data_IF_535478906619
#
_entry.id   IF_535478906619
#
_cell.length_a   1.000
_cell.length_b   1.000
_cell.length_c   1.000
_cell.angle_alpha   90.00
_cell.angle_beta   90.00
_cell.angle_gamma   90.00
#
_symmetry.space_group_name_H-M   'P 1'
#
loop_
_entity.id
_entity.type
_entity.pdbx_description
1 polymer ?
#
# COMPACT_ATOMS: atom_id res chain seq x y z
N UNK A 1 -13.72 -1.13 3.60
CA UNK A 1 -12.66 -1.79 4.60
C UNK A 1 -12.99 -3.17 4.94
N UNK A 2 -11.76 -3.86 4.21
CA UNK A 2 -11.77 -5.18 4.40
C UNK A 2 -11.89 -5.10 6.54
N UNK A 3 -12.71 -6.26 6.69
CA UNK A 3 -12.69 -6.24 8.30
C UNK A 3 -11.80 -7.25 8.51
N UNK A 4 -10.94 -7.12 9.65
CA UNK A 4 -9.77 -7.99 9.92
C UNK A 4 -10.54 -9.13 10.74
N UNK A 5 -11.40 -8.98 11.62
CA UNK A 5 -12.84 -10.13 12.20
C UNK A 5 -12.92 -11.06 11.47
N UNK A 6 -13.46 -10.73 10.07
CA UNK A 6 -14.17 -11.51 9.04
C UNK A 6 -13.05 -11.86 7.95
N UNK A 7 -11.87 -11.63 8.19
CA UNK A 7 -10.81 -12.17 7.46
C UNK A 7 -10.29 -13.14 8.49
N UNK A 8 -9.83 -13.14 9.76
CA UNK A 8 -9.74 -13.98 10.44
C UNK A 8 -10.81 -15.30 10.66
N UNK A 9 -12.28 -15.10 10.81
CA UNK A 9 -12.85 -15.91 10.98
C UNK A 9 -12.96 -17.02 10.13
N UNK A 10 -13.20 -15.93 8.61
CA UNK A 10 -13.39 -16.89 7.33
C UNK A 10 -11.74 -18.41 7.20
N UNK A 11 -10.57 -17.64 7.69
CA UNK A 11 -9.76 -18.04 7.89
C UNK A 11 -9.23 -19.20 8.53
N UNK A 12 -9.80 -19.01 9.67
CA UNK A 12 -10.12 -20.17 10.88
C UNK A 12 -11.01 -21.42 10.19
N UNK A 13 -12.35 -20.92 9.79
CA UNK A 13 -13.11 -21.79 9.23
C UNK A 13 -12.70 -22.83 8.36
N UNK A 14 -11.78 -21.99 7.16
CA UNK A 14 -11.17 -22.36 5.78
C UNK A 14 -9.80 -23.69 6.47
N UNK A 15 -9.35 -23.35 7.53
CA UNK A 15 -7.89 -24.10 8.16
C UNK A 15 -8.93 -25.32 8.95
N UNK A 16 -10.11 -25.06 9.72
CA UNK A 16 -10.36 -26.07 10.85
C UNK A 16 -10.67 -26.91 9.78
N UNK A 17 -11.74 -26.58 8.54
CA UNK A 17 -12.18 -27.64 7.88
C UNK A 17 -11.15 -28.52 6.86
N UNK A 18 -9.90 -27.86 6.78
CA UNK A 18 -8.83 -28.28 5.99
C UNK A 18 -8.01 -29.78 7.14
N UNK A 19 -8.40 -29.80 8.73
CA UNK A 19 -7.35 -30.27 9.70
C UNK A 19 -6.29 -29.45 9.47
N UNK A 20 -5.39 -28.87 9.32
CA UNK A 20 -4.56 -28.66 9.15
C UNK A 20 -3.63 -27.64 10.38
N UNK A 21 -4.56 -27.53 11.22
CA UNK A 21 -3.82 -26.76 12.69
C UNK A 21 -4.64 -25.59 13.03
N UNK A 22 -3.87 -24.84 13.85
CA UNK A 22 -4.92 -23.68 14.60
C UNK A 22 -3.82 -22.43 13.85
N UNK A 23 -4.42 -21.15 13.61
CA UNK A 23 -3.75 -20.18 13.30
C UNK A 23 -3.59 -19.11 14.71
N UNK A 24 -2.75 -19.47 15.85
CA UNK A 24 -2.73 -17.84 16.60
C UNK A 24 -2.90 -16.14 15.89
N UNK A 25 -3.24 -15.69 16.95
CA UNK A 25 -3.36 -14.03 16.42
C UNK A 25 -2.10 -13.75 16.26
N UNK A 26 -0.99 -14.05 16.82
CA UNK A 26 0.46 -13.96 16.62
C UNK A 26 1.10 -13.75 14.86
N UNK A 27 0.38 -15.26 14.98
CA UNK A 27 0.85 -15.60 13.30
C UNK A 27 -0.04 -15.03 11.96
N UNK A 28 -1.15 -14.54 12.64
CA UNK A 28 -2.13 -13.63 11.76
C UNK A 28 -1.91 -12.42 11.60
N UNK A 29 -0.88 -11.51 12.64
CA UNK A 29 0.16 -10.41 12.22
C UNK A 29 1.03 -10.11 11.26
N UNK A 30 1.32 -11.52 11.23
CA UNK A 30 2.45 -11.60 10.86
C UNK A 30 2.35 -12.00 9.50
N UNK A 31 1.16 -12.68 9.05
CA UNK A 31 0.64 -13.10 7.24
C UNK A 31 -0.07 -11.73 7.05
N UNK A 32 -0.89 -10.96 7.98
CA UNK A 32 -2.09 -9.56 7.46
C UNK A 32 -0.73 -8.46 6.90
N UNK A 33 0.40 -8.60 7.27
CA UNK A 33 1.48 -7.37 6.74
C UNK A 33 1.99 -7.61 5.05
N UNK A 34 2.37 -9.52 4.99
CA UNK A 34 2.58 -9.63 4.05
C UNK A 34 1.51 -10.11 3.02
N UNK A 35 0.28 -10.10 3.07
CA UNK A 35 -0.67 -10.34 2.42
C UNK A 35 -1.39 -9.04 1.92
N UNK A 36 -1.15 -8.02 2.78
CA UNK A 36 -1.85 -7.02 2.43
C UNK A 36 -0.85 -5.87 1.23
N UNK A 37 0.98 -6.43 1.56
CA UNK A 37 1.88 -5.97 0.93
C UNK A 37 1.78 -6.55 -0.63
N UNK A 38 1.20 -7.54 -0.96
CA UNK A 38 0.98 -8.66 -1.78
C UNK A 38 -0.27 -8.15 -3.02
N UNK A 39 -1.19 -7.80 -2.25
CA UNK A 39 -2.63 -7.60 -2.66
C UNK A 39 -2.26 -5.95 -3.34
N UNK A 40 -1.72 -5.24 -2.74
CA UNK A 40 -1.31 -3.98 -2.76
C UNK A 40 -0.96 -3.74 -3.92
N UNK A 41 0.47 -4.49 -4.48
CA UNK A 41 1.42 -4.57 -5.41
C UNK A 41 0.63 -5.06 -6.78
N UNK A 42 -0.40 -5.84 -6.37
CA UNK A 42 -1.10 -6.52 -7.70
C UNK A 42 -2.04 -5.45 -8.01
N UNK A 43 -2.74 -4.18 -7.10
CA UNK A 43 -3.50 -3.40 -7.50
C UNK A 43 -3.01 -2.42 -8.91
N UNK A 44 -1.44 -2.03 -8.46
CA UNK A 44 -0.25 -1.45 -9.02
C UNK A 44 -0.23 -1.98 -10.34
N UNK A 45 0.42 -3.59 -10.39
CA UNK A 45 0.34 -3.98 -11.78
C UNK A 45 -0.58 -4.05 -12.33
N UNK A 46 -2.16 -4.27 -11.43
CA UNK A 46 -3.45 -4.58 -12.70
C UNK A 46 -3.75 -3.09 -13.46
N UNK A 47 -3.25 -1.95 -13.07
CA UNK A 47 -3.14 -0.37 -13.86
C UNK A 47 -2.24 -0.30 -15.33
N UNK A 48 -1.19 -0.92 -15.17
CA UNK A 48 0.09 -1.30 -15.95
C UNK A 48 -1.14 -2.06 -17.13
N UNK A 49 -0.89 -3.16 -16.77
CA UNK A 49 -1.84 -4.16 -17.62
C UNK A 49 -2.96 -3.93 -18.36
N UNK A 50 -3.94 -2.74 -17.86
CA UNK A 50 -5.09 -2.01 -17.68
C UNK A 50 -4.58 -1.01 -19.21
N UNK A 51 -3.54 -0.53 -18.89
CA UNK A 51 -3.06 0.61 -19.54
C UNK A 51 -2.44 -0.41 -20.89
N UNK A 52 -1.82 -1.50 -20.92
CA UNK A 52 -1.53 -1.85 -22.48
C UNK A 52 -2.82 -2.60 -23.11
N UNK A 53 -3.86 -3.28 -21.66
CA UNK A 53 -5.44 -3.42 -23.15
C UNK A 53 -5.79 -2.13 -23.31
N UNK A 54 -6.07 -0.60 -22.78
CA UNK A 54 -6.98 0.17 -23.35
C UNK A 54 -5.65 0.74 -24.98
N UNK A 55 -4.51 0.57 -25.11
CA UNK A 55 -3.81 1.01 -26.01
C UNK A 55 -3.88 -0.46 -26.94
N UNK A 56 -4.21 -1.90 -26.97
CA UNK A 56 -4.63 -2.62 -27.63
C UNK A 56 -5.98 -2.58 -28.00
N UNK A 57 -7.09 -1.62 -27.63
CA UNK A 57 -8.63 -1.90 -28.09
C UNK A 57 -9.49 -2.51 -27.55
N UNK A 58 -8.74 -3.58 -26.73
CA UNK A 58 -9.55 -4.63 -25.46
C UNK A 58 -10.49 -4.16 -25.16
N UNK A 59 -10.66 -2.74 -24.81
CA UNK A 59 -11.02 -2.21 -23.39
C UNK A 59 -12.46 -1.61 -24.06
N UNK A 60 -13.40 -2.81 -23.74
CA UNK A 60 -15.02 -1.60 -23.93
C UNK A 60 -14.99 -0.29 -22.86
N UNK A 61 -14.81 0.76 -23.34
CA UNK A 61 -14.63 2.10 -22.92
C UNK A 61 -16.19 2.68 -22.12
N UNK A 62 -16.82 1.64 -21.65
CA UNK A 62 -18.24 1.73 -20.55
C UNK A 62 -18.11 2.03 -19.50
N UNK A 63 -19.05 2.37 -18.40
CA UNK A 63 -19.06 2.54 -17.11
C UNK A 63 -18.72 1.58 -16.44
N UNK A 64 -18.25 0.24 -16.65
CA UNK A 64 -17.87 -1.58 -15.92
C UNK A 64 -16.27 -1.45 -16.46
N UNK A 65 -15.73 -0.49 -17.58
CA UNK A 65 -14.40 -0.89 -17.77
C UNK A 65 -13.51 -1.09 -17.28
N UNK A 66 -12.38 -2.27 -16.85
CA UNK A 66 -11.97 -2.26 -15.90
C UNK A 66 -10.91 -1.63 -15.40
N UNK A 67 -10.38 -1.03 -16.43
CA UNK A 67 -9.36 0.64 -16.09
C UNK A 67 -9.87 1.74 -15.52
N UNK A 68 -11.60 1.92 -15.49
CA UNK A 68 -11.86 2.72 -14.62
C UNK A 68 -12.23 2.39 -13.28
N UNK A 69 -12.77 0.99 -12.85
CA UNK A 69 -13.09 0.16 -11.73
C UNK A 69 -11.54 0.25 -11.07
N UNK A 70 -10.58 0.08 -11.41
CA UNK A 70 -8.98 0.26 -11.13
C UNK A 70 -8.75 1.79 -10.73
N UNK A 71 -9.24 2.60 -11.35
CA UNK A 71 -8.76 3.78 -10.90
C UNK A 71 -9.64 4.62 -9.53
N UNK A 72 -10.83 3.95 -9.72
CA UNK A 72 -11.69 4.39 -8.12
C UNK A 72 -10.91 3.50 -7.17
N UNK A 73 -10.71 1.99 -7.37
CA UNK A 73 -9.56 1.54 -6.35
C UNK A 73 -8.25 2.31 -6.27
N UNK A 74 -7.24 3.05 -7.10
CA UNK A 74 -6.62 3.75 -6.67
C UNK A 74 -6.44 5.21 -6.28
N UNK A 75 -7.73 5.77 -6.59
CA UNK A 75 -8.55 6.78 -6.00
C UNK A 75 -8.70 6.89 -4.60
N UNK A 76 -8.92 5.81 -3.66
CA UNK A 76 -8.99 5.36 -2.42
C UNK A 76 -7.64 5.61 -1.75
N UNK A 77 -6.47 5.77 -2.56
CA UNK A 77 -5.42 6.05 -1.78
C UNK A 77 -4.45 7.10 -2.06
N UNK A 78 -5.70 7.83 -3.14
CA UNK A 78 -4.91 8.97 -3.22
C UNK A 78 -4.96 10.06 -2.24
N UNK A 79 -4.15 11.03 -1.49
CA UNK A 79 -3.94 11.70 -0.61
C UNK A 79 -2.97 12.75 -1.02
N UNK A 80 -3.45 14.33 -0.66
CA UNK A 80 -3.32 15.75 -0.80
C UNK A 80 -2.62 16.02 0.05
N UNK A 81 -1.17 16.49 -0.09
CA UNK A 81 -0.70 17.29 1.29
C UNK A 81 -0.05 18.66 1.09
N UNK A 82 0.08 19.42 1.46
CA UNK A 82 0.82 20.50 1.83
C UNK A 82 1.55 20.84 2.26
N UNK A 83 3.14 20.60 1.31
CA UNK A 83 4.14 20.75 2.15
C UNK A 83 4.68 22.27 1.75
N UNK A 84 5.59 22.50 3.09
CA UNK A 84 5.94 24.22 3.13
C UNK A 84 7.51 23.97 3.42
N UNK A 85 8.59 24.45 2.72
CA UNK A 85 10.37 24.97 2.82
C UNK A 85 10.46 25.90 2.43
N UNK A 86 11.88 26.58 2.98
CA UNK A 86 12.08 27.57 2.79
C UNK A 86 13.18 27.51 1.73
N UNK A 87 13.54 26.23 1.48
CA UNK A 87 14.75 26.20 0.60
C UNK A 87 14.32 25.66 -0.85
N UNK A 88 13.17 25.51 -1.06
CA UNK A 88 12.14 25.15 -2.02
C UNK A 88 12.96 23.22 -2.42
N UNK A 89 13.49 22.58 -1.55
CA UNK A 89 13.88 21.47 -1.26
C UNK A 89 12.60 21.06 -0.19
N UNK A 90 11.73 20.02 -0.74
CA UNK A 90 10.53 19.45 0.02
C UNK A 90 10.64 17.63 0.47
N UNK A 91 10.74 18.00 1.75
CA UNK A 91 11.20 16.11 2.31
C UNK A 91 9.93 15.48 1.82
N UNK A 92 10.23 14.04 1.31
CA UNK A 92 9.04 13.24 0.84
C UNK A 92 8.26 12.85 2.13
N UNK A 93 7.11 12.96 2.08
CA UNK A 93 6.09 12.19 3.05
C UNK A 93 6.49 10.95 3.17
N UNK A 94 6.25 10.38 4.34
CA UNK A 94 6.64 9.24 5.06
C UNK A 94 6.00 8.05 4.23
N UNK A 95 4.60 8.49 4.50
CA UNK A 95 3.53 7.11 3.70
C UNK A 95 3.41 7.55 2.13
N UNK A 96 4.47 8.19 1.41
CA UNK A 96 4.44 8.37 0.39
C UNK A 96 4.48 7.36 -0.59
N UNK A 97 4.12 6.64 -1.90
CA UNK A 97 4.06 5.30 -2.43
C UNK A 97 4.56 5.70 -3.92
N UNK A 98 3.54 6.74 -4.49
CA UNK A 98 4.18 7.47 -5.75
C UNK A 98 3.46 8.78 -5.55
N UNK A 99 4.41 9.18 -6.91
CA UNK A 99 3.46 10.86 -6.92
C UNK A 99 2.79 10.76 -8.42
N UNK A 100 1.54 11.14 -8.29
CA UNK A 100 0.96 11.87 -9.34
C UNK A 100 1.17 12.88 -9.94
N UNK A 101 0.86 13.89 -9.07
CA UNK A 101 1.04 15.58 -9.49
C UNK A 101 1.26 16.22 -8.75
N UNK A 102 2.32 17.66 -9.07
CA UNK A 102 2.53 18.49 -7.85
C UNK A 102 1.61 19.84 -8.45
N UNK A 103 1.06 20.29 -7.84
CA UNK A 103 0.26 21.81 -7.66
C UNK A 103 1.47 22.71 -6.74
N UNK A 104 1.75 24.08 -7.30
CA UNK A 104 2.37 25.11 -6.71
C UNK A 104 1.04 25.69 -5.59
N UNK A 105 1.47 25.81 -3.93
CA UNK A 105 -0.08 25.95 -3.26
C UNK A 105 0.12 28.05 -3.60
N UNK A 106 -0.57 28.32 -4.24
CA UNK A 106 -0.91 29.57 -4.74
C UNK A 106 -2.03 30.12 -3.68
N UNK A 107 -1.82 31.19 -3.05
CA UNK A 107 -2.80 31.67 -1.93
C UNK A 107 -4.30 31.70 -2.73
N UNK A 108 -5.67 30.96 -2.34
CA UNK A 108 -6.73 31.45 -3.19
C UNK A 108 -7.31 32.60 -2.61
N UNK A 109 -7.04 33.74 -3.30
CA UNK A 109 -7.56 35.50 -3.26
C UNK A 109 -8.96 35.55 -3.83
N UNK A 110 -9.46 35.71 -3.81
CA UNK A 110 -11.02 36.62 -4.55
C UNK A 110 -11.38 35.81 -5.64
N UNK A 111 -11.42 34.41 -5.27
CA UNK A 111 -11.63 32.88 -6.60
C UNK A 111 -10.59 32.81 -8.09
N UNK A 112 -9.70 33.37 -7.46
CA UNK A 112 -8.21 33.20 -8.80
C UNK A 112 -7.44 32.17 -7.81
N UNK A 113 -7.28 31.09 -8.19
CA UNK A 113 -6.04 30.07 -7.59
C UNK A 113 -4.90 30.65 -8.26
N UNK A 114 -3.76 30.83 -7.62
CA UNK A 114 -2.66 30.98 -8.66
C UNK A 114 -1.78 29.50 -8.08
N UNK A 115 -2.38 28.44 -8.32
CA UNK A 115 -2.18 27.32 -8.14
C UNK A 115 -1.77 27.07 -9.73
N UNK A 116 -0.21 26.67 -9.85
CA UNK A 116 0.37 26.52 -11.29
C UNK A 116 0.70 24.96 -11.12
N UNK A 117 0.44 24.13 -12.51
CA UNK A 117 0.50 22.63 -12.12
C UNK A 117 2.42 22.99 -12.12
N UNK A 118 3.10 21.85 -11.55
CA UNK A 118 4.47 21.44 -11.87
C UNK A 118 4.20 20.39 -12.32
N UNK A 119 5.59 20.38 -13.44
CA UNK A 119 5.67 19.59 -14.31
C UNK A 119 6.52 18.34 -13.42
N UNK A 120 6.63 17.31 -13.45
CA UNK A 120 7.19 16.20 -12.58
C UNK A 120 8.43 15.71 -13.38
N UNK A 121 9.79 15.64 -13.42
CA UNK A 121 11.19 15.10 -13.54
C UNK A 121 11.26 14.58 -12.51
N UNK A 122 11.98 12.99 -12.71
CA UNK A 122 12.14 11.92 -12.54
C UNK A 122 13.49 11.77 -12.78
N UNK A 123 14.14 12.46 -13.68
CA UNK A 123 15.44 11.92 -14.63
C UNK A 123 16.15 13.60 -14.51
N UNK A 124 17.31 13.04 -13.83
CA UNK A 124 18.23 14.07 -13.12
C UNK A 124 18.73 14.69 -14.41
N UNK A 125 19.25 14.05 -15.93
CA UNK A 125 19.96 14.75 -16.99
C UNK A 125 18.99 15.73 -17.32
N UNK A 126 17.59 15.05 -17.56
CA UNK A 126 16.45 16.02 -18.40
C UNK A 126 16.39 17.00 -17.55
N UNK A 127 16.34 17.34 -16.39
CA UNK A 127 16.37 18.87 -15.13
C UNK A 127 18.00 19.13 -15.72
N UNK A 128 18.70 18.93 -16.01
CA UNK A 128 20.19 19.06 -15.99
C UNK A 128 19.72 19.91 -17.92
N UNK A 129 19.24 19.29 -18.72
CA UNK A 129 19.00 19.93 -19.90
C UNK A 129 17.72 21.17 -20.09
N UNK A 130 17.13 21.05 -19.13
CA UNK A 130 15.90 21.53 -18.99
C UNK A 130 16.50 23.18 -18.52
N UNK A 131 16.95 23.09 -17.13
CA UNK A 131 17.89 24.39 -16.49
C UNK A 131 19.02 24.76 -17.41
N UNK A 132 19.63 24.23 -18.29
CA UNK A 132 20.69 25.04 -19.32
C UNK A 132 20.24 25.00 -20.91
N UNK A 133 18.59 25.04 -20.74
CA UNK A 133 18.13 25.56 -22.09
C UNK A 133 17.53 27.27 -21.90
N UNK A 134 17.83 27.99 -22.84
CA UNK A 134 17.00 28.98 -22.38
C UNK A 134 15.56 29.43 -22.64
N UNK A 135 15.27 28.33 -23.60
CA UNK A 135 13.66 28.13 -24.35
C UNK A 135 12.97 27.21 -23.38
N UNK A 136 13.30 26.77 -22.23
CA UNK A 136 12.21 25.52 -21.43
C UNK A 136 12.70 26.58 -19.97
N UNK A 137 13.74 27.23 -19.50
CA UNK A 137 13.93 27.68 -18.15
C UNK A 137 12.62 27.37 -17.26
N UNK A 138 13.14 26.86 -16.30
CA UNK A 138 11.85 26.57 -15.34
C UNK A 138 11.34 28.29 -14.82
N UNK A 139 10.09 28.57 -14.73
CA UNK A 139 9.63 30.17 -14.24
C UNK A 139 8.62 29.81 -13.25
N UNK A 140 8.35 31.07 -12.91
CA UNK A 140 7.14 30.83 -11.46
C UNK A 140 5.60 30.61 -12.11
N UNK A 141 5.73 30.48 -13.86
CA UNK A 141 4.53 30.76 -14.42
C UNK A 141 4.47 28.54 -14.75
N UNK A 142 6.08 28.11 -14.91
CA UNK A 142 5.85 26.72 -15.36
C UNK A 142 7.28 26.22 -14.28
N UNK A 143 6.83 25.99 -13.40
CA UNK A 143 8.05 25.31 -12.47
C UNK A 143 8.00 23.81 -12.67
N UNK A 144 9.11 23.13 -12.64
CA UNK A 144 9.50 22.00 -12.65
C UNK A 144 10.08 21.35 -11.14
N UNK A 145 9.91 20.35 -11.04
CA UNK A 145 9.82 19.89 -9.71
C UNK A 145 11.05 18.18 -9.89
N UNK A 146 12.30 18.57 -9.34
CA UNK A 146 12.94 17.18 -9.54
C UNK A 146 12.32 16.16 -8.27
N UNK A 147 11.66 15.20 -8.62
CA UNK A 147 11.51 13.98 -7.72
C UNK A 147 13.14 12.99 -7.50
N UNK A 148 13.87 13.08 -6.80
CA UNK A 148 15.38 12.59 -6.51
C UNK A 148 14.96 11.98 -5.02
N UNK A 149 15.89 11.77 -4.26
CA UNK A 149 15.43 11.79 -2.67
C UNK A 149 14.66 12.98 -2.18
N UNK A 150 14.84 13.72 -2.19
CA UNK A 150 13.80 15.09 -2.01
C UNK A 150 13.11 15.40 -3.63
N UNK A 151 12.26 16.10 -3.30
CA UNK A 151 11.66 17.44 -3.92
C UNK A 151 12.27 18.19 -4.44
N UNK A 152 12.84 18.33 -4.54
CA UNK A 152 13.45 19.54 -5.14
C UNK A 152 12.66 20.92 -6.66
N UNK A 153 12.02 22.07 -6.10
CA UNK A 153 11.40 22.74 -7.27
C UNK A 153 12.53 23.81 -8.03
N UNK A 154 12.46 24.11 -8.93
CA UNK A 154 13.10 25.26 -9.98
C UNK A 154 12.10 25.80 -10.29
N UNK A 155 11.66 27.82 -9.93
CA UNK A 155 12.83 28.14 -9.33
C UNK A 155 12.82 27.77 -7.97
N UNK A 156 13.94 28.24 -7.15
CA UNK A 156 13.92 27.96 -5.68
C UNK A 156 12.42 29.16 -5.11
N UNK A 157 11.96 30.27 -6.02
CA UNK A 157 11.02 31.14 -5.14
C UNK A 157 9.63 30.55 -4.84
N UNK A 158 9.62 29.50 -4.86
CA UNK A 158 8.37 28.74 -4.56
C UNK A 158 8.56 28.15 -3.27
N UNK A 159 7.87 28.49 -2.38
CA UNK A 159 8.04 27.72 -0.39
C UNK A 159 6.87 26.95 -0.34
N UNK A 160 6.13 26.69 -1.16
CA UNK A 160 4.57 25.89 -0.56
C UNK A 160 3.99 24.89 -2.14
N UNK A 161 4.22 23.63 -1.77
CA UNK A 161 3.92 22.69 -2.65
C UNK A 161 2.88 22.36 -2.33
N UNK A 162 1.55 21.87 -3.28
CA UNK A 162 0.58 20.91 -3.12
C UNK A 162 0.71 19.67 -3.87
N UNK A 163 0.90 18.32 -3.16
CA UNK A 163 1.05 17.29 -3.88
C UNK A 163 0.52 16.27 -3.50
N UNK A 164 -0.62 15.92 -4.69
CA UNK A 164 -0.90 14.68 -4.17
C UNK A 164 -0.19 12.98 -5.13
N UNK A 165 0.24 12.28 -4.19
CA UNK A 165 0.64 11.25 -3.82
C UNK A 165 -0.19 9.45 -3.89
N UNK A 166 -0.14 8.70 -4.52
CA UNK A 166 -0.69 7.67 -3.64
C UNK A 166 0.18 7.19 -2.11
N UNK A 167 -0.47 7.21 -1.39
CA UNK A 167 -0.04 6.60 0.37
C UNK A 167 0.29 4.95 0.16
N UNK A 168 1.14 4.59 0.74
CA UNK A 168 1.72 3.43 1.05
C UNK A 168 -0.05 2.70 1.93
N UNK A 169 -0.10 1.43 1.65
CA UNK A 169 -1.65 0.83 2.64
C UNK A 169 -0.59 0.80 3.58
N UNK A 170 -1.61 1.19 4.92
CA UNK A 170 -1.12 0.91 6.04
C UNK A 170 -2.44 -0.05 6.93
N UNK A 171 -2.91 0.69 7.49
CA UNK A 171 -4.64 -0.10 8.46
C UNK A 171 -5.12 1.56 8.68
N UNK A 172 -6.13 0.77 9.22
CA UNK A 172 -7.72 1.46 9.20
C UNK A 172 -8.21 1.29 10.73
N UNK A 173 -8.12 2.32 11.66
CA UNK A 173 -9.18 1.93 12.81
C UNK A 173 -10.79 1.59 12.68
N UNK A 174 -10.90 1.27 14.16
CA UNK A 174 -12.32 0.85 13.87
C UNK A 174 -13.22 2.16 13.52
N UNK A 175 -12.79 3.42 13.68
CA UNK A 175 -13.25 4.95 13.17
C UNK A 175 -13.01 5.42 12.08
N UNK A 176 -12.28 4.32 10.86
CA UNK A 176 -12.15 4.72 9.63
C UNK A 176 -11.31 6.15 9.78
N UNK A 177 -10.21 6.12 10.47
CA UNK A 177 -9.24 7.33 10.56
C UNK A 177 -8.13 5.89 10.11
N UNK A 178 -7.36 6.69 9.05
CA UNK A 178 -5.90 6.12 8.56
C UNK A 178 -5.06 6.08 9.72
N UNK A 179 -4.28 4.53 9.75
CA UNK A 179 -2.89 4.76 10.75
C UNK A 179 -1.53 4.57 9.64
N UNK A 180 -0.50 4.82 9.94
CA UNK A 180 0.89 4.28 8.97
C UNK A 180 1.03 2.92 9.65
N UNK A 181 0.20 2.69 10.59
CA UNK A 181 0.85 1.26 11.57
C UNK A 181 0.15 0.31 10.91
N UNK A 182 0.77 -1.27 11.01
CA UNK A 182 0.54 -2.57 10.30
C UNK A 182 -0.97 -2.88 11.07
N UNK A 183 -1.92 -3.55 10.19
CA UNK A 183 -3.29 -4.52 10.69
C UNK A 183 -2.63 -5.30 11.73
N UNK A 184 -3.67 -5.04 12.60
CA UNK A 184 -3.07 -6.20 13.78
C UNK A 184 -4.76 -6.49 14.02
N UNK A 185 -4.96 -7.84 14.26
CA UNK A 185 -5.46 -8.66 14.87
C UNK A 185 -5.58 -8.39 16.54
N UNK A 186 -6.14 -8.12 17.59
CA UNK A 186 -6.09 -7.99 18.64
C UNK A 186 -6.94 -8.93 19.38
N UNK A 187 -6.91 -10.06 20.33
CA UNK A 187 -7.67 -10.30 21.20
C UNK A 187 -8.02 -10.03 22.54
N UNK A 188 -9.17 -9.97 23.39
CA UNK A 188 -9.06 -9.95 24.51
C UNK A 188 -9.76 -11.39 25.16
N UNK A 189 -9.25 -11.80 26.49
CA UNK A 189 -10.25 -13.10 27.07
C UNK A 189 -10.63 -12.49 27.83
N UNK A 190 -12.26 -12.89 27.55
CA UNK A 190 -13.15 -13.01 28.39
C UNK A 190 -13.79 -14.50 28.71
N UNK A 191 -13.57 -15.04 29.90
CA UNK A 191 -13.95 -16.01 30.48
C UNK A 191 -13.35 -17.32 29.67
N UNK A 192 -11.65 -17.24 29.78
CA UNK A 192 -11.05 -18.16 29.00
C UNK A 192 -11.50 -18.51 27.11
N UNK A 193 -12.15 -17.43 26.95
CA UNK A 193 -12.30 -17.47 25.71
C UNK A 193 -11.79 -16.58 24.92
N UNK A 194 -11.09 -16.71 23.59
CA UNK A 194 -10.56 -15.21 23.06
C UNK A 194 -11.96 -14.25 22.26
N UNK A 195 -12.37 -13.67 22.69
CA UNK A 195 -13.06 -12.32 22.07
C UNK A 195 -12.59 -11.43 21.32
N UNK A 196 -12.23 -10.98 20.17
CA UNK A 196 -12.27 -9.73 19.31
C UNK A 196 -12.22 -8.67 20.35
N UNK A 197 -11.36 -7.83 20.10
CA UNK A 197 -11.11 -6.84 20.51
C UNK A 197 -10.86 -5.63 19.34
N UNK A 198 -12.21 -4.60 19.46
CA UNK A 198 -12.47 -3.78 17.89
C UNK A 198 -11.62 -2.55 18.59
N UNK A 199 -11.47 -2.28 19.91
CA UNK A 199 -10.53 -1.12 20.04
C UNK A 199 -9.22 -0.92 19.98
N UNK A 200 -8.42 -2.18 19.75
CA UNK A 200 -7.23 -2.25 19.40
C UNK A 200 -6.61 -3.01 18.43
N UNK A 201 -7.83 -3.65 17.78
CA UNK A 201 -7.72 -3.90 16.42
C UNK A 201 -7.69 -3.21 14.92
N UNK A 202 -6.53 -3.21 14.20
CA UNK A 202 -6.40 -2.53 13.24
C UNK A 202 -7.13 -3.22 11.90
N UNK A 203 -7.95 -2.43 11.26
CA UNK A 203 -8.64 -3.21 9.83
C UNK A 203 -7.17 -3.04 8.79
N UNK A 204 -7.40 -3.87 7.43
CA UNK A 204 -7.13 -3.59 6.40
C UNK A 204 -7.39 -2.52 5.88
N UNK A 205 -6.17 -2.26 5.22
CA UNK A 205 -6.63 -0.41 4.36
C UNK A 205 -6.54 -0.96 2.75
N UNK A 206 -7.83 -1.26 1.99
CA UNK A 206 -8.14 -2.08 0.97
C UNK A 206 -9.59 -2.54 0.88
N UNK A 207 -9.75 -1.84 -0.14
CA UNK A 207 -11.52 -2.25 -0.68
C UNK A 207 -11.91 -3.39 -0.22
N UNK A 208 -13.25 -3.00 0.43
CA UNK A 208 -14.33 -4.50 0.47
C UNK A 208 -14.06 -6.09 -0.38
N UNK A 209 -14.16 -5.02 -2.04
CA UNK A 209 -14.16 -6.40 -3.14
C UNK A 209 -12.94 -7.02 -2.71
N UNK A 210 -11.66 -6.73 -2.23
CA UNK A 210 -10.59 -7.59 -2.47
C UNK A 210 -10.68 -8.42 -0.81
N UNK A 211 -11.09 -8.71 -0.26
CA UNK A 211 -11.14 -9.59 1.07
C UNK A 211 -11.18 -11.23 0.53
N UNK A 212 -11.54 -11.42 -0.69
CA UNK A 212 -11.78 -12.70 -0.94
C UNK A 212 -10.14 -12.90 -1.21
N UNK A 213 -9.37 -11.98 -2.10
CA UNK A 213 -7.88 -12.11 -2.62
C UNK A 213 -6.92 -11.68 -1.38
N UNK A 214 -7.40 -11.40 -0.13
CA UNK A 214 -6.56 -10.98 1.20
C UNK A 214 -6.42 -12.74 1.83
N UNK A 215 -7.82 -13.11 1.83
CA UNK A 215 -8.09 -14.23 2.68
C UNK A 215 -7.22 -15.57 1.99
N UNK A 216 -7.47 -15.37 0.45
CA UNK A 216 -6.63 -16.15 -0.21
C UNK A 216 -5.18 -16.57 0.04
N UNK A 217 -5.08 -15.29 -0.17
CA UNK A 217 -3.32 -14.84 0.21
C UNK A 217 -3.10 -15.44 1.52
N UNK A 218 -3.41 -14.72 2.60
CA UNK A 218 -3.21 -15.36 3.61
C UNK A 218 -3.43 -17.07 4.24
N UNK A 219 -4.36 -17.82 3.51
CA UNK A 219 -4.60 -18.92 3.49
C UNK A 219 -3.47 -20.21 2.73
N UNK A 220 -2.80 -19.38 1.58
CA UNK A 220 -1.46 -19.57 0.80
C UNK A 220 -0.45 -19.63 1.83
N UNK A 221 0.11 -18.36 2.44
CA UNK A 221 1.19 -18.14 3.75
C UNK A 221 0.81 -19.00 4.93
N UNK A 222 -0.63 -19.24 5.02
CA UNK A 222 -0.75 -20.14 6.49
C UNK A 222 -0.34 -21.31 6.37
N UNK A 223 -0.61 -22.32 4.57
CA UNK A 223 -0.53 -23.66 3.87
C UNK A 223 0.95 -23.60 4.17
N UNK A 224 1.64 -22.86 3.74
CA UNK A 224 3.12 -22.87 3.43
C UNK A 224 3.57 -23.35 4.67
N UNK A 225 3.71 -22.21 5.87
CA UNK A 225 4.31 -22.37 7.10
C UNK A 225 3.77 -23.50 8.08
N UNK A 226 2.42 -23.93 7.71
CA UNK A 226 2.05 -25.00 8.19
C UNK A 226 3.01 -26.77 7.72
N UNK A 227 3.00 -26.31 6.71
CA UNK A 227 4.35 -27.53 5.85
C UNK A 227 5.37 -27.51 6.26
N UNK A 228 5.57 -26.37 6.30
CA UNK A 228 7.82 -26.27 7.15
C UNK A 228 7.30 -26.93 8.42
N UNK A 229 6.20 -26.96 9.25
CA UNK A 229 6.32 -27.32 10.62
C UNK A 229 6.09 -28.81 10.41
N UNK A 230 5.32 -29.71 9.50
CA UNK A 230 5.42 -31.53 9.11
C UNK A 230 6.50 -31.28 9.21
N UNK A 231 7.43 -30.84 7.69
CA UNK A 231 8.64 -31.66 7.70
C UNK A 231 9.66 -31.06 8.50
N UNK A 232 9.52 -30.31 9.45
CA UNK A 232 10.65 -30.24 10.35
C UNK A 232 10.02 -30.97 11.24
N UNK A 233 9.45 -31.30 12.14
CA UNK A 233 8.82 -32.51 12.74
C UNK A 233 9.03 -33.70 12.30
N UNK A 234 8.87 -33.80 11.00
CA UNK A 234 8.83 -34.99 10.83
C UNK A 234 10.57 -35.87 10.42
N UNK A 235 11.57 -34.43 10.07
CA UNK A 235 12.76 -34.61 9.91
C UNK A 235 13.43 -35.13 11.63
N UNK A 236 12.94 -34.29 12.70
CA UNK A 236 13.17 -34.67 13.90
C UNK A 236 12.51 -35.76 14.83
N UNK A 237 11.69 -36.44 13.60
CA UNK A 237 10.95 -37.46 14.75
C UNK A 237 12.35 -38.85 13.83
N UNK A 238 12.50 -38.35 12.53
CA UNK A 238 13.73 -39.63 11.57
C UNK A 238 14.96 -39.29 12.45
N UNK A 239 15.53 -38.27 12.86
CA UNK A 239 16.66 -38.05 14.06
C UNK A 239 16.34 -38.64 15.04
N UNK A 240 15.26 -38.92 15.68
CA UNK A 240 15.24 -39.31 17.01
C UNK A 240 15.03 -40.71 17.07
N UNK A 241 14.37 -41.15 16.17
CA UNK A 241 14.56 -42.92 15.55
C UNK A 241 16.26 -43.02 15.27
N UNK A 242 16.65 -42.69 14.36
CA UNK A 242 17.92 -42.44 14.24
C UNK A 242 18.86 -42.58 15.19
N UNK A 243 18.93 -41.60 16.04
CA UNK A 243 20.09 -41.88 17.31
C UNK A 243 19.07 -42.80 18.43
N UNK A 244 18.18 -43.54 18.55
CA UNK A 244 18.04 -44.76 19.79
C UNK A 244 17.82 -45.53 18.81
N UNK A 245 18.41 -45.47 17.46
CA UNK A 245 18.96 -47.14 17.01
C UNK A 245 20.66 -47.29 17.02
N UNK A 246 21.20 -46.12 16.96
CA UNK A 246 22.46 -45.90 17.31
C UNK A 246 23.01 -46.03 18.55
N UNK A 247 22.24 -46.19 19.47
CA UNK A 247 22.47 -46.29 20.92
C UNK A 247 22.38 -47.78 21.59
N UNK A 248 22.07 -49.13 20.06
CA UNK A 248 21.55 -50.45 20.30
C UNK A 248 23.34 -50.50 19.99
#
# INVERSE_FOLDING_TARGET
MVSVETVYETLKDLLNKDQKGMITPSMFNNYAQVAQMRVYSRIFDSVEVGTLKKKGGVDAGGGYSRTKVIREDLSHYSKATTLSDNDAVFSKPSDMFRLISGETAGALLMGFSTSRPVELCYDEEKIGRILNSTLSAPSEEYPVALVAGDIEIFPKNIKKLRIRYYRRAGSIDTGGTFQTTLPQYSYTTVSNIEVFDATTARNFDLPDRYLNDVVMEMAELAGVSMRDQFVTSYANAEQASLKQEQIR
#
